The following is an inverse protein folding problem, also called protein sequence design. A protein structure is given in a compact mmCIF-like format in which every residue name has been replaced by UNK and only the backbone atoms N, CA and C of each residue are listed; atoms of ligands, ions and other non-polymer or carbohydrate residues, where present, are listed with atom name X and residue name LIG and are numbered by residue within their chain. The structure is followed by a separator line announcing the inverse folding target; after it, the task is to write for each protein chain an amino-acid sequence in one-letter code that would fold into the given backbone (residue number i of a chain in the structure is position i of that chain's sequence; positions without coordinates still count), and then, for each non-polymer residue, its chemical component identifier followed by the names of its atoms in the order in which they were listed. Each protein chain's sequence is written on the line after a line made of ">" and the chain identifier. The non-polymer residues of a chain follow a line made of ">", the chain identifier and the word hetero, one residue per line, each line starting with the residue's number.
data_IF_871490244838
#
_entry.id   IF_871490244838
#
_cell.length_a   1.000
_cell.length_b   1.000
_cell.length_c   1.000
_cell.angle_alpha   90.00
_cell.angle_beta   90.00
_cell.angle_gamma   90.00
#
_symmetry.space_group_name_H-M   'P 1'
#
loop_
_entity.id
_entity.type
_entity.pdbx_description
1 polymer ?
#
# COMPACT_ATOMS: atom_id res chain seq x y z
N UNK A 1 -16.01 -3.69 -53.22
CA UNK A 1 -15.07 -4.62 -52.55
C UNK A 1 -15.43 -5.35 -50.68
N UNK A 2 -15.94 -6.28 -50.34
CA UNK A 2 -16.52 -6.48 -49.34
C UNK A 2 -15.53 -5.83 -47.83
N UNK A 3 -16.03 -5.44 -47.02
CA UNK A 3 -14.97 -5.03 -45.47
C UNK A 3 -15.41 -6.20 -45.16
N UNK A 4 -13.68 -6.93 -45.16
CA UNK A 4 -13.69 -8.33 -43.90
C UNK A 4 -13.69 -7.58 -42.71
N UNK A 5 -15.02 -8.31 -41.78
CA UNK A 5 -14.56 -7.75 -40.61
C UNK A 5 -13.69 -8.43 -39.45
N UNK A 6 -12.93 -7.42 -39.04
CA UNK A 6 -12.05 -7.86 -38.25
C UNK A 6 -12.60 -9.10 -37.42
N UNK A 7 -12.48 -10.01 -37.23
CA UNK A 7 -13.06 -10.98 -35.68
C UNK A 7 -12.02 -10.43 -34.65
N UNK A 8 -12.14 -9.81 -33.75
CA UNK A 8 -11.86 -9.68 -32.11
C UNK A 8 -10.61 -10.98 -32.20
N UNK A 9 -9.33 -10.84 -32.09
CA UNK A 9 -8.71 -11.63 -31.11
C UNK A 9 -8.85 -12.05 -30.13
N UNK A 10 -9.19 -12.89 -29.56
CA UNK A 10 -9.51 -13.23 -27.60
C UNK A 10 -8.24 -12.58 -27.34
N UNK A 11 -8.58 -11.67 -26.90
CA UNK A 11 -7.49 -11.07 -25.64
C UNK A 11 -7.25 -12.12 -24.99
N UNK A 12 -6.11 -12.92 -24.70
CA UNK A 12 -5.62 -13.62 -23.96
C UNK A 12 -5.23 -13.06 -22.34
N UNK A 13 -6.55 -12.92 -21.50
CA UNK A 13 -6.52 -12.80 -20.28
C UNK A 13 -5.28 -13.05 -19.43
N UNK A 14 -4.38 -12.23 -18.86
CA UNK A 14 -3.41 -11.76 -18.80
C UNK A 14 -3.43 -13.24 -16.52
N UNK A 15 -2.32 -14.03 -16.55
CA UNK A 15 -2.35 -14.81 -15.53
C UNK A 15 -1.85 -14.50 -14.98
N UNK A 16 -1.88 -14.29 -13.36
CA UNK A 16 -0.84 -14.03 -12.38
C UNK A 16 -0.25 -15.24 -11.91
N UNK A 17 0.98 -14.77 -11.76
CA UNK A 17 2.22 -16.38 -11.29
C UNK A 17 1.69 -16.15 -9.74
N UNK A 18 2.64 -17.31 -9.47
CA UNK A 18 2.36 -17.48 -7.92
C UNK A 18 2.99 -16.04 -7.12
N UNK A 19 3.51 -15.18 -7.24
CA UNK A 19 3.98 -14.21 -6.90
C UNK A 19 2.80 -12.98 -7.14
N UNK A 20 2.23 -12.66 -7.98
CA UNK A 20 0.80 -11.87 -8.05
C UNK A 20 -0.25 -12.49 -7.52
N UNK A 21 -0.52 -13.36 -7.73
CA UNK A 21 -1.94 -13.90 -7.58
C UNK A 21 -2.60 -13.71 -5.93
N UNK A 22 -1.22 -13.59 -5.03
CA UNK A 22 -2.30 -13.58 -4.03
C UNK A 22 -3.05 -11.97 -3.29
N UNK A 23 -2.36 -11.19 -4.45
CA UNK A 23 -2.96 -9.69 -4.74
C UNK A 23 -4.24 -9.78 -5.29
N UNK A 24 -4.63 -10.74 -6.16
CA UNK A 24 -5.92 -10.51 -6.69
C UNK A 24 -7.04 -10.71 -6.00
N UNK A 25 -6.54 -11.38 -4.86
CA UNK A 25 -7.90 -12.02 -3.90
C UNK A 25 -8.58 -10.44 -3.36
N UNK A 26 -9.65 -10.32 -3.45
CA UNK A 26 -10.37 -9.19 -2.49
C UNK A 26 -10.30 -10.30 -0.89
N UNK A 27 -10.14 -9.43 -0.20
CA UNK A 27 -10.23 -9.90 1.68
C UNK A 27 -11.69 -9.19 2.27
N UNK A 28 -12.70 -10.06 3.60
CA UNK A 28 -13.05 -9.13 4.12
C UNK A 28 -13.08 -9.18 5.55
N UNK A 29 -13.28 -8.37 6.13
CA UNK A 29 -13.39 -7.78 7.07
C UNK A 29 -14.26 -7.01 8.12
N UNK A 30 -14.70 -7.31 9.35
CA UNK A 30 -15.25 -6.92 10.52
C UNK A 30 -14.73 -5.52 10.38
N UNK A 31 -13.63 -4.90 10.72
CA UNK A 31 -13.11 -3.81 10.92
C UNK A 31 -13.49 -2.65 9.72
N UNK A 32 -14.45 -1.76 10.24
CA UNK A 32 -15.07 -0.80 9.66
C UNK A 32 -13.93 0.77 9.64
N UNK A 33 -13.10 1.38 9.28
CA UNK A 33 -12.39 2.62 9.47
C UNK A 33 -13.49 3.72 9.82
N UNK A 34 -12.79 4.49 10.70
CA UNK A 34 -13.87 5.47 11.05
C UNK A 34 -13.79 6.64 10.08
N UNK A 35 -14.84 7.45 9.77
CA UNK A 35 -14.68 8.40 8.96
C UNK A 35 -14.24 9.66 9.37
N UNK A 36 -12.94 9.81 8.78
CA UNK A 36 -12.25 11.29 9.18
C UNK A 36 -12.14 11.99 8.27
N UNK A 37 -12.77 13.07 8.18
CA UNK A 37 -12.96 14.49 7.41
C UNK A 37 -11.59 15.17 7.40
N UNK A 38 -10.67 15.38 6.95
CA UNK A 38 -9.73 16.11 7.36
C UNK A 38 -8.14 15.93 6.43
N UNK A 39 -7.49 16.60 6.82
CA UNK A 39 -5.98 16.53 5.66
C UNK A 39 -5.06 15.33 6.81
N UNK A 40 -4.93 14.36 5.99
CA UNK A 40 -4.14 12.99 6.20
C UNK A 40 -2.63 13.39 6.04
N UNK A 41 -1.79 14.00 6.62
CA UNK A 41 -0.40 14.12 6.34
C UNK A 41 0.36 12.39 6.11
N UNK A 42 0.41 12.09 6.80
CA UNK A 42 0.76 10.54 6.67
C UNK A 42 0.37 9.06 6.14
N UNK A 43 0.68 8.82 5.70
CA UNK A 43 0.53 6.83 4.94
C UNK A 43 1.00 5.98 5.92
N UNK A 44 0.24 4.83 6.32
CA UNK A 44 1.12 4.00 7.15
C UNK A 44 1.76 2.94 6.14
N UNK A 45 3.05 2.96 6.30
CA UNK A 45 3.94 1.29 5.56
C UNK A 45 3.80 0.00 6.63
N UNK A 46 3.79 -1.01 6.68
CA UNK A 46 3.63 -1.97 7.44
C UNK A 46 5.12 -3.03 6.25
N UNK A 47 5.27 -3.57 7.56
CA UNK A 47 5.89 -4.69 7.40
C UNK A 47 5.88 -6.30 7.66
N UNK A 48 5.28 -6.87 7.09
CA UNK A 48 4.62 -7.64 7.83
C UNK A 48 5.08 -9.11 7.22
N UNK A 49 6.38 -9.19 6.76
CA UNK A 49 7.83 -10.19 5.82
C UNK A 49 8.65 -10.01 7.13
N UNK A 50 9.81 -10.46 7.26
CA UNK A 50 11.25 -10.46 7.58
C UNK A 50 11.11 -9.50 7.09
N UNK A 51 11.96 -8.47 7.30
CA UNK A 51 12.91 -7.76 5.89
C UNK A 51 13.88 -7.13 7.15
N UNK A 52 15.47 -6.89 6.19
CA UNK A 52 16.15 -6.07 6.95
C UNK A 52 15.86 -4.81 6.36
N UNK A 53 16.33 -4.34 7.74
CA UNK A 53 15.98 -2.42 8.06
C UNK A 53 16.88 -2.01 6.63
N UNK A 54 17.71 -2.41 6.12
CA UNK A 54 18.60 -1.24 4.62
C UNK A 54 17.32 -1.55 3.45
N UNK A 55 16.66 -2.64 3.44
CA UNK A 55 15.65 -2.44 2.80
C UNK A 55 14.54 -1.69 2.94
N UNK A 56 14.55 -1.34 4.24
CA UNK A 56 13.10 -0.41 4.54
C UNK A 56 13.64 0.73 4.59
N UNK A 57 14.97 1.46 4.97
CA UNK A 57 15.46 2.60 4.87
C UNK A 57 15.91 2.73 3.16
N UNK A 58 15.74 2.11 2.09
CA UNK A 58 15.94 2.16 0.53
C UNK A 58 14.30 2.80 0.52
N UNK A 59 13.47 1.93 0.63
CA UNK A 59 11.70 2.25 0.39
C UNK A 59 11.44 3.94 0.98
N UNK A 60 12.44 4.06 2.35
CA UNK A 60 11.76 5.19 3.25
C UNK A 60 12.50 6.78 2.05
N UNK A 61 13.37 6.37 1.70
CA UNK A 61 14.44 7.74 0.79
C UNK A 61 13.63 7.21 -0.40
N UNK A 62 13.85 6.37 -1.04
CA UNK A 62 13.17 6.71 -2.41
C UNK A 62 11.72 7.42 -2.05
N UNK A 63 10.83 6.92 -1.89
CA UNK A 63 9.98 7.80 -1.39
C UNK A 63 9.73 9.17 -1.72
N UNK A 64 10.88 9.51 -0.33
CA UNK A 64 10.97 10.98 0.14
C UNK A 64 11.77 11.64 -0.93
N UNK A 65 12.25 11.20 -1.68
CA UNK A 65 13.33 11.97 -2.68
C UNK A 65 11.76 12.39 -3.99
N UNK A 66 10.86 11.28 -4.32
CA UNK A 66 9.76 11.62 -5.32
C UNK A 66 9.13 12.40 -4.70
N UNK A 67 8.64 12.69 -3.45
CA UNK A 67 7.82 13.36 -3.10
C UNK A 67 7.98 14.63 -2.25
N UNK A 68 9.55 14.92 -2.41
CA UNK A 68 10.10 16.05 -1.49
C UNK A 68 10.28 16.18 -0.08
N UNK A 69 9.39 15.34 0.20
CA UNK A 69 9.21 15.11 1.68
C UNK A 69 9.04 13.62 2.31
N UNK A 70 9.12 13.37 3.50
CA UNK A 70 8.93 11.79 4.15
C UNK A 70 7.39 11.55 4.73
N UNK A 71 6.63 11.01 3.99
CA UNK A 71 5.35 11.05 4.16
C UNK A 71 4.57 9.27 4.98
N UNK A 72 5.64 8.50 4.67
CA UNK A 72 5.30 7.09 5.37
C UNK A 72 5.67 6.72 7.10
N UNK A 73 4.75 7.00 7.67
CA UNK A 73 4.99 6.27 8.94
C UNK A 73 5.28 4.87 9.16
N UNK A 74 6.49 4.54 9.29
CA UNK A 74 6.53 3.19 9.50
C UNK A 74 5.98 2.71 10.91
N UNK A 75 5.05 1.65 10.73
CA UNK A 75 4.00 0.93 11.56
C UNK A 75 4.90 0.29 12.76
N UNK A 76 4.45 1.10 14.11
CA UNK A 76 4.92 0.55 14.91
C UNK A 76 3.72 0.08 16.38
N UNK A 77 3.93 -0.81 17.33
CA UNK A 77 2.87 -1.56 18.28
C UNK A 77 2.46 -0.41 18.98
N UNK A 78 3.05 0.78 19.35
CA UNK A 78 2.85 2.14 20.38
C UNK A 78 2.12 2.96 19.15
N UNK A 79 0.81 3.15 18.99
CA UNK A 79 0.43 4.28 18.29
C UNK A 79 0.95 5.50 19.05
N UNK A 80 1.09 6.07 20.21
CA UNK A 80 2.35 7.10 20.83
C UNK A 80 3.32 7.31 19.89
N UNK A 81 3.81 6.75 19.12
CA UNK A 81 5.39 6.35 18.19
C UNK A 81 4.40 7.84 17.40
N UNK A 82 2.97 7.93 16.53
CA UNK A 82 2.92 8.28 15.79
C UNK A 82 2.66 10.26 16.26
N UNK A 83 3.53 11.20 16.04
CA UNK A 83 3.65 12.32 16.68
C UNK A 83 2.39 13.24 16.00
N UNK A 84 2.16 14.18 17.23
CA UNK A 84 0.95 14.96 16.71
C UNK A 84 0.86 15.99 16.11
N UNK A 85 2.32 16.35 15.84
CA UNK A 85 2.71 17.24 14.83
C UNK A 85 3.20 16.77 13.48
N UNK A 86 2.29 17.32 12.04
CA UNK A 86 3.23 16.77 11.09
C UNK A 86 4.40 17.19 10.22
N UNK A 87 5.36 17.76 11.12
CA UNK A 87 6.83 18.11 11.33
C UNK A 87 7.34 17.00 11.87
N UNK A 88 7.04 16.04 12.56
CA UNK A 88 7.55 15.14 13.09
C UNK A 88 7.35 13.23 12.93
N UNK A 89 6.28 13.56 12.11
CA UNK A 89 5.96 12.26 12.27
C UNK A 89 5.76 11.35 10.86
N UNK A 90 6.82 11.49 9.83
CA UNK A 90 7.08 10.46 9.11
C UNK A 90 8.69 9.91 9.58
N UNK A 91 8.83 8.53 9.53
CA UNK A 91 10.20 7.94 9.87
C UNK A 91 11.01 8.01 8.66
N UNK A 92 12.26 8.55 9.24
CA UNK A 92 13.62 9.10 8.39
C UNK A 92 14.30 7.72 8.32
N UNK A 93 14.96 7.27 7.40
CA UNK A 93 16.72 6.83 7.68
C UNK A 93 17.22 7.30 8.28
N UNK A 94 18.48 6.85 8.96
CA UNK A 94 18.37 5.61 9.41
C UNK A 94 17.89 4.55 10.32
N UNK A 95 16.83 3.78 9.52
CA UNK A 95 15.96 3.20 11.13
C UNK A 95 17.13 2.22 11.97
N UNK A 96 17.02 2.13 13.59
CA UNK A 96 17.89 1.19 13.94
C UNK A 96 18.34 -0.07 13.60
N UNK A 97 19.24 -0.84 13.33
CA UNK A 97 19.45 -1.66 12.98
C UNK A 97 18.99 -3.39 13.85
N UNK A 98 18.61 -3.48 14.87
CA UNK A 98 17.82 -3.62 15.66
C UNK A 98 16.38 -3.66 15.63
N UNK A 99 15.77 -2.64 15.16
CA UNK A 99 14.26 -2.40 14.64
C UNK A 99 13.92 -3.88 14.19
N UNK A 100 12.93 -4.97 14.23
CA UNK A 100 11.98 -5.63 13.84
C UNK A 100 10.75 -4.74 14.05
N UNK A 101 9.97 -5.40 12.80
CA UNK A 101 8.36 -4.98 12.78
C UNK A 101 7.51 -5.88 13.69
N UNK A 102 6.76 -5.27 14.51
CA UNK A 102 6.15 -5.81 15.44
C UNK A 102 4.31 -6.89 14.52
N UNK A 103 4.65 -6.62 13.65
CA UNK A 103 3.29 -7.24 12.66
C UNK A 103 4.07 -8.55 11.93
N UNK A 104 5.59 -8.69 11.73
CA UNK A 104 5.54 -10.06 11.50
C UNK A 104 4.74 -10.79 11.58
N UNK A 105 4.56 -11.56 10.77
CA UNK A 105 3.51 -13.03 10.38
C UNK A 105 1.82 -12.41 11.12
N UNK A 106 1.71 -11.27 10.53
CA UNK A 106 0.11 -10.58 11.27
C UNK A 106 -0.25 -10.73 9.63
N UNK A 107 -1.96 -10.46 9.24
CA UNK A 107 -2.35 -10.77 8.07
C UNK A 107 -2.86 -8.78 7.94
N UNK A 108 -3.29 -8.39 6.83
CA UNK A 108 -3.19 -7.44 6.54
C UNK A 108 -4.51 -7.20 6.66
N UNK A 109 -5.61 -7.62 7.53
CA UNK A 109 -7.21 -7.34 7.87
C UNK A 109 -6.43 -7.12 9.55
N UNK A 110 -5.02 -7.63 10.42
CA UNK A 110 -5.11 -7.53 11.42
C UNK A 110 -4.19 -5.83 11.26
N UNK A 111 -3.53 -6.00 10.22
CA UNK A 111 -2.96 -4.12 9.88
C UNK A 111 -4.07 -3.25 9.91
N UNK A 112 -5.31 -3.09 9.26
CA UNK A 112 -6.24 -2.19 9.18
C UNK A 112 -7.13 -2.87 10.71
N UNK A 113 -7.26 -3.99 11.39
CA UNK A 113 -7.70 -3.51 12.58
C UNK A 113 -6.66 -3.08 13.72
N UNK A 114 -5.69 -2.93 13.54
CA UNK A 114 -5.13 -2.03 14.42
C UNK A 114 -4.92 -0.49 14.20
N UNK A 115 -4.73 0.30 12.72
CA UNK A 115 -5.38 1.26 12.54
C UNK A 115 -6.60 1.72 12.88
N UNK A 116 -7.59 0.84 12.56
CA UNK A 116 -8.67 1.32 13.16
C UNK A 116 -8.82 1.68 14.52
N UNK A 117 -8.01 1.64 15.77
CA UNK A 117 -7.87 1.71 17.15
C UNK A 117 -6.83 2.99 17.50
N UNK A 118 -5.97 3.53 16.27
CA UNK A 118 -5.10 4.21 16.64
C UNK A 118 -6.16 5.74 16.52
N UNK A 119 -5.72 6.65 17.38
CA UNK A 119 -6.64 7.52 17.96
C UNK A 119 -7.06 8.61 16.56
N UNK A 120 -8.11 9.03 16.72
CA UNK A 120 -8.54 10.16 15.53
C UNK A 120 -8.10 11.55 15.90
N UNK A 121 -6.90 11.90 16.92
CA UNK A 121 -6.75 12.90 17.07
C UNK A 121 -5.19 12.45 15.80
N UNK A 122 -4.66 11.37 15.62
CA UNK A 122 -3.50 11.48 14.97
C UNK A 122 -3.57 11.12 12.96
N UNK A 123 -3.36 11.74 12.38
CA UNK A 123 -3.60 12.56 11.30
C UNK A 123 -3.27 11.50 10.05
N UNK A 124 -3.40 10.35 10.73
CA UNK A 124 -3.44 8.83 9.72
C UNK A 124 -4.18 8.32 8.82
N UNK A 125 -3.64 8.50 7.56
CA UNK A 125 -4.41 7.57 6.73
C UNK A 125 -4.57 6.03 6.41
N UNK A 126 -5.99 6.00 7.05
CA UNK A 126 -6.65 4.55 7.08
C UNK A 126 -7.54 4.21 6.31
N UNK A 127 -7.75 4.76 4.94
CA UNK A 127 -8.48 3.70 3.72
C UNK A 127 -7.04 3.20 2.97
N UNK A 128 -6.06 3.65 3.24
CA UNK A 128 -5.20 3.26 2.52
C UNK A 128 -4.29 2.35 3.54
N UNK A 129 -2.62 1.31 3.41
CA UNK A 129 -1.78 1.15 3.78
C UNK A 129 -0.42 0.61 2.83
N UNK A 130 0.80 1.22 2.49
CA UNK A 130 1.75 0.38 1.90
C UNK A 130 1.90 -0.61 2.98
N UNK A 131 2.54 -2.33 2.00
CA UNK A 131 2.73 -3.13 2.63
C UNK A 131 3.75 -3.14 1.65
N UNK A 132 5.67 -3.95 2.40
CA UNK A 132 6.41 -4.41 2.07
C UNK A 132 6.83 -5.50 2.10
N UNK A 133 6.41 -6.16 0.76
CA UNK A 133 6.47 -7.99 0.39
C UNK A 133 7.99 -7.58 0.33
N UNK A 134 8.65 -8.76 0.68
CA UNK A 134 9.80 -9.11 0.99
C UNK A 134 10.23 -9.46 -0.72
N UNK A 135 9.12 -10.78 -1.20
CA UNK A 135 9.53 -11.38 -2.60
C UNK A 135 9.10 -10.30 -3.78
N UNK A 136 8.26 -9.69 -3.45
CA UNK A 136 7.58 -8.67 -4.35
C UNK A 136 8.80 -7.39 -4.91
N UNK A 137 9.37 -7.30 -3.62
CA UNK A 137 9.86 -6.17 -3.72
C UNK A 137 11.31 -6.37 -4.30
N UNK A 138 11.83 -7.62 -4.13
CA UNK A 138 13.70 -8.29 -4.70
C UNK A 138 12.64 -8.42 -6.02
N UNK A 139 11.69 -8.85 -6.02
CA UNK A 139 12.08 -9.41 -7.74
C UNK A 139 11.32 -8.62 -8.77
N UNK A 140 10.22 -7.62 -7.96
CA UNK A 140 9.63 -6.68 -9.17
C UNK A 140 9.89 -5.13 -8.37
N UNK A 141 10.74 -4.57 -7.45
CA UNK A 141 10.85 -3.60 -7.09
C UNK A 141 9.13 -2.96 -6.97
N UNK A 142 8.20 -3.21 -6.18
CA UNK A 142 7.22 -3.21 -5.89
C UNK A 142 6.79 -3.32 -4.19
N UNK A 143 5.84 -2.15 -4.06
CA UNK A 143 5.00 -2.35 -2.69
C UNK A 143 3.79 -3.04 -2.63
N UNK A 144 2.71 -3.10 -1.79
CA UNK A 144 1.75 -3.72 -2.29
C UNK A 144 0.78 -2.42 -1.52
N UNK A 145 -0.17 -1.90 -1.73
CA UNK A 145 -0.82 -0.76 -1.99
C UNK A 145 -2.65 -1.55 -1.30
N UNK A 146 -2.99 -1.75 -0.14
CA UNK A 146 -3.88 -2.30 -0.16
C UNK A 146 -5.26 -0.79 0.25
N UNK A 147 -6.47 -1.27 -0.06
CA UNK A 147 -7.04 -0.35 0.62
C UNK A 147 -8.48 -0.79 1.07
N UNK A 148 -8.78 -0.51 2.04
CA UNK A 148 -10.16 -0.76 2.98
C UNK A 148 -11.39 -0.15 2.70
N UNK A 149 -12.40 -0.23 2.16
CA UNK A 149 -13.74 0.60 1.56
C UNK A 149 -14.69 0.54 3.14
N UNK A 150 -15.51 1.35 3.13
CA UNK A 150 -16.49 1.45 4.02
C UNK A 150 -17.51 0.13 4.37
N UNK A 151 -17.45 -0.58 3.89
CA UNK A 151 -17.95 -2.04 4.22
C UNK A 151 -17.15 -3.26 4.53
N UNK A 152 -16.04 -2.83 4.72
CA UNK A 152 -15.06 -3.45 5.43
C UNK A 152 -14.19 -4.08 4.11
N UNK A 153 -14.65 -4.15 3.30
CA UNK A 153 -13.59 -5.18 1.85
C UNK A 153 -12.35 -4.36 1.71
N UNK A 154 -11.83 -5.52 1.63
CA UNK A 154 -9.82 -4.92 1.63
C UNK A 154 -9.67 -5.44 0.05
N UNK A 155 -9.21 -4.42 -0.81
CA UNK A 155 -8.38 -4.44 -2.45
C UNK A 155 -7.17 -4.58 -2.28
N UNK A 156 -6.22 -4.98 -3.19
CA UNK A 156 -4.71 -4.78 -3.44
C UNK A 156 -4.66 -4.80 -4.67
N UNK A 157 -3.65 -3.53 -5.20
CA UNK A 157 -2.02 -3.41 -6.25
C UNK A 157 -1.26 -3.49 -5.66
N UNK A 158 -0.37 -3.65 -6.22
CA UNK A 158 0.98 -3.56 -6.31
C UNK A 158 1.36 -1.86 -7.35
N UNK A 159 2.44 -1.63 -6.34
CA UNK A 159 2.62 -0.40 -7.27
C UNK A 159 4.22 0.29 -7.20
N UNK A 160 4.90 0.76 -8.01
CA UNK A 160 6.39 0.96 -7.97
C UNK A 160 6.83 1.50 -6.91
N UNK A 161 7.66 0.87 -6.35
CA UNK A 161 8.29 1.59 -4.74
C UNK A 161 8.18 2.97 -4.51
N UNK A 162 8.58 3.06 -5.22
CA UNK A 162 9.28 4.74 -5.22
C UNK A 162 8.07 5.78 -5.05
N UNK A 163 6.95 5.50 -5.94
CA UNK A 163 6.03 6.03 -6.31
C UNK A 163 4.88 6.03 -5.56
N UNK A 164 4.59 4.91 -4.12
CA UNK A 164 3.99 4.15 -4.02
C UNK A 164 3.31 5.40 -2.91
N UNK A 165 4.14 6.12 -2.06
CA UNK A 165 3.64 7.61 -1.53
C UNK A 165 2.80 8.40 -2.06
N UNK A 166 3.43 8.87 -3.16
CA UNK A 166 2.65 9.67 -4.61
C UNK A 166 1.20 9.14 -4.44
N UNK A 167 1.12 8.16 -4.69
CA UNK A 167 -0.06 7.39 -5.71
C UNK A 167 -1.17 7.23 -4.59
N UNK A 168 -0.68 7.20 -2.78
CA UNK A 168 -1.85 7.07 -2.05
C UNK A 168 -2.82 8.41 -1.90
N UNK A 169 -1.31 9.80 -2.33
CA UNK A 169 -2.27 11.00 -1.46
C UNK A 169 -2.69 11.69 -2.98
N UNK A 170 -2.45 11.17 -3.90
CA UNK A 170 -2.78 12.26 -5.26
C UNK A 170 -3.99 11.37 -5.62
N UNK A 171 -4.09 10.18 -5.86
CA UNK A 171 -4.85 9.40 -6.97
C UNK A 171 -5.96 8.40 -6.50
N UNK A 172 -5.55 7.68 -5.10
CA UNK A 172 -6.22 6.79 -4.55
C UNK A 172 -7.34 6.55 -4.76
N UNK A 173 -8.03 7.58 -4.18
CA UNK A 173 -9.86 7.19 -3.95
C UNK A 173 -10.54 7.00 -5.38
N UNK A 174 -10.09 7.81 -6.43
CA UNK A 174 -10.78 8.32 -7.43
C UNK A 174 -10.39 7.42 -8.86
N UNK A 175 -9.33 6.64 -8.95
CA UNK A 175 -8.97 6.05 -9.65
C UNK A 175 -8.67 4.44 -8.99
N UNK A 176 -8.96 3.85 -8.12
CA UNK A 176 -9.21 2.77 -7.57
C UNK A 176 -9.42 1.84 -8.65
N UNK A 177 -10.81 2.00 -9.18
CA UNK A 177 -11.28 0.96 -9.85
C UNK A 177 -10.72 0.58 -11.13
N UNK A 178 -9.94 1.70 -11.51
CA UNK A 178 -9.29 1.90 -13.20
C UNK A 178 -8.55 0.90 -12.93
N UNK A 179 -7.51 1.10 -11.65
CA UNK A 179 -6.47 0.43 -10.82
C UNK A 179 -6.57 -0.94 -10.56
N UNK A 180 -7.36 -1.64 -10.38
CA UNK A 180 -8.29 -3.04 -9.87
C UNK A 180 -8.48 -3.36 -11.32
N UNK A 181 -9.17 -2.59 -12.13
CA UNK A 181 -9.25 -3.32 -13.56
C UNK A 181 -8.30 -3.59 -14.37
N UNK A 182 -7.19 -2.97 -14.22
CA UNK A 182 -5.83 -2.97 -15.36
C UNK A 182 -4.95 -4.28 -14.76
N UNK A 183 -5.17 -3.83 -12.92
CA UNK A 183 -4.44 -4.61 -12.46
C UNK A 183 -4.80 -6.43 -12.61
N UNK A 184 -6.66 -6.26 -12.97
CA UNK A 184 -6.97 -8.12 -12.58
C UNK A 184 -6.75 -8.46 -14.14
N UNK A 185 -6.83 -7.32 -15.12
CA UNK A 185 -7.03 -8.14 -16.37
C UNK A 185 -5.91 -8.00 -17.46
N UNK A 186 -4.45 -7.43 -16.77
CA UNK A 186 -3.47 -7.49 -17.68
C UNK A 186 -2.52 -7.26 -16.73
N UNK A 187 -2.58 -7.53 -15.69
CA UNK A 187 -1.52 -7.79 -14.59
C UNK A 187 -0.40 -6.26 -14.50
N UNK A 188 -1.09 -5.11 -14.31
CA UNK A 188 -0.57 -3.88 -14.44
C UNK A 188 -0.55 -3.26 -13.57
N UNK A 189 1.15 -3.33 -12.51
CA UNK A 189 1.06 -2.26 -11.17
C UNK A 189 0.53 -0.96 -11.11
N UNK A 190 0.21 -0.01 -10.45
CA UNK A 190 0.35 1.31 -10.50
C UNK A 190 1.50 2.11 -10.48
N UNK A 191 1.55 2.53 -11.64
CA UNK A 191 2.39 3.48 -11.95
C UNK A 191 3.75 2.59 -12.75
N UNK A 192 3.40 1.39 -13.69
CA UNK A 192 4.00 0.53 -14.47
C UNK A 192 5.71 1.27 -15.17
#
# INVERSE_FOLDING_TARGET
>A
MPRTKQIPRPKVQFQHDELTAPFTVTRQTSTLMPDRRGDQPFDALFVLDKVSTTIIDEVLERNAENTADHFFWLAEEESEALPFDPADGSTKPHIPADWISPFVGQTVEDAFTFLSRIPLDRRLGREFIAVLDRRLYNEKDWLVTYRIDGEGEITSVPCKAELTCMQMRSYGNHNWPTFMDDWLRDGTPILS
#
